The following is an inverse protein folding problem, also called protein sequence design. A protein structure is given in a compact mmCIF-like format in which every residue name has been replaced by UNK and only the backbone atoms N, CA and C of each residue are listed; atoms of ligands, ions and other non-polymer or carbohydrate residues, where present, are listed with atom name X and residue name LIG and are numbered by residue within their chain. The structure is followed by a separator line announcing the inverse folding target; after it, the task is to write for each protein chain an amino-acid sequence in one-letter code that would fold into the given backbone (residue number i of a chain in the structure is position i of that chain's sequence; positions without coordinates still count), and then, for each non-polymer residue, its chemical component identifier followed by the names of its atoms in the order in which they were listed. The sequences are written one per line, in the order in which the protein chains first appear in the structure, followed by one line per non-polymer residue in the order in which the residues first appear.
data_IF_038124338219
#
_entry.id   IF_038124338219
#
_cell.length_a   1.000
_cell.length_b   1.000
_cell.length_c   1.000
_cell.angle_alpha   90.00
_cell.angle_beta   90.00
_cell.angle_gamma   90.00
#
_symmetry.space_group_name_H-M   'P 1'
#
loop_
_entity.id
_entity.type
_entity.pdbx_description
1 polymer ?
#
# COMPACT_ATOMS: atom_id res chain seq x y z
N UNK A 1 -4.05 -10.70 1.49
CA UNK A 1 -2.98 -10.18 1.66
C UNK A 1 -2.89 -8.45 0.99
N UNK A 2 -3.13 -7.95 -0.19
CA UNK A 2 -3.75 -7.02 -0.49
C UNK A 2 -4.48 -5.81 0.30
N UNK A 3 -5.75 -6.43 0.78
CA UNK A 3 -6.17 -5.63 1.77
C UNK A 3 -6.07 -5.01 3.27
N UNK A 4 -5.08 -6.01 3.25
CA UNK A 4 -4.02 -5.62 4.79
C UNK A 4 -3.22 -4.68 4.13
N UNK A 5 -2.43 -4.97 3.09
CA UNK A 5 -1.69 -3.57 2.70
C UNK A 5 -2.32 -2.24 2.68
N UNK A 6 -3.51 -2.53 2.18
CA UNK A 6 -4.13 -1.11 1.84
C UNK A 6 -4.19 -0.60 3.63
N UNK A 7 -4.93 -1.27 4.40
CA UNK A 7 -5.20 -1.08 5.82
C UNK A 7 -3.90 -0.44 6.49
N UNK A 8 -2.51 -1.15 6.10
CA UNK A 8 -1.17 -0.49 7.01
C UNK A 8 -0.78 0.98 6.23
N UNK A 9 -1.41 0.64 4.63
CA UNK A 9 -1.05 2.58 3.97
C UNK A 9 -2.03 3.46 4.36
N UNK A 10 -3.58 2.96 4.82
CA UNK A 10 -4.17 4.01 5.67
C UNK A 10 -3.93 4.57 7.16
N UNK A 11 -3.34 3.49 7.67
CA UNK A 11 -2.65 3.77 8.90
C UNK A 11 -1.51 4.23 9.29
N UNK A 12 -0.94 4.18 8.09
CA UNK A 12 0.33 5.26 8.43
C UNK A 12 0.22 6.77 7.08
N UNK A 13 -1.15 7.08 6.78
CA UNK A 13 -1.89 7.91 6.44
C UNK A 13 -1.57 9.75 7.61
N UNK A 14 -0.60 10.74 7.20
CA UNK A 14 -0.27 10.77 6.19
C UNK A 14 1.08 10.68 5.29
N UNK A 15 1.83 10.30 6.46
CA UNK A 15 3.06 9.23 5.93
C UNK A 15 3.70 8.23 5.35
N UNK A 16 4.73 7.75 5.15
CA UNK A 16 4.59 6.81 4.56
C UNK A 16 4.87 5.80 5.44
N UNK A 17 4.07 4.01 4.68
CA UNK A 17 4.53 2.82 5.70
C UNK A 17 5.63 2.60 5.11
N UNK A 18 6.34 2.04 5.84
CA UNK A 18 7.74 1.32 5.26
C UNK A 18 7.94 -0.15 5.11
N UNK A 19 8.49 0.00 3.88
CA UNK A 19 8.67 -1.68 3.18
C UNK A 19 8.54 -2.64 4.23
N UNK A 20 9.52 -2.34 5.20
CA UNK A 20 9.81 -4.01 6.25
C UNK A 20 8.01 -4.00 6.92
N UNK A 21 7.55 -2.97 7.53
CA UNK A 21 6.54 -3.33 8.15
C UNK A 21 5.82 -4.46 7.58
N UNK A 22 4.81 -3.67 6.15
CA UNK A 22 4.31 -4.36 5.02
C UNK A 22 4.79 -5.50 5.21
N UNK A 23 6.06 -6.21 4.72
CA UNK A 23 6.68 -7.82 5.34
C UNK A 23 6.06 -8.46 6.22
N UNK A 24 6.78 -7.72 7.27
CA UNK A 24 6.52 -8.18 8.71
C UNK A 24 4.75 -8.53 9.04
N UNK A 25 3.95 -7.37 9.26
CA UNK A 25 2.94 -7.13 9.92
C UNK A 25 1.46 -8.27 8.46
N UNK A 26 2.06 -8.33 7.14
CA UNK A 26 1.25 -9.04 6.76
C UNK A 26 1.65 -10.78 6.37
N UNK A 27 2.82 -10.90 6.36
CA UNK A 27 3.10 -12.37 5.91
C UNK A 27 3.88 -13.00 7.06
N UNK A 28 4.90 -12.08 7.91
CA UNK A 28 5.50 -13.20 9.38
C UNK A 28 4.88 -13.16 10.37
N UNK A 29 4.10 -11.91 10.51
CA UNK A 29 3.01 -12.82 11.28
C UNK A 29 2.21 -14.13 11.35
N UNK A 30 2.06 -14.45 10.26
CA UNK A 30 1.35 -15.68 9.67
C UNK A 30 2.26 -16.93 9.15
N UNK A 31 3.59 -16.42 9.90
CA UNK A 31 4.63 -17.53 9.23
C UNK A 31 5.05 -17.19 8.31
N UNK A 32 4.75 -16.82 7.41
CA UNK A 32 5.08 -16.41 5.71
C UNK A 32 6.26 -15.89 5.60
N UNK A 33 7.22 -16.06 4.57
CA UNK A 33 8.40 -15.22 4.14
C UNK A 33 7.98 -15.20 2.59
N UNK A 34 7.86 -13.79 1.87
CA UNK A 34 7.73 -13.62 1.22
C UNK A 34 8.24 -13.14 0.42
N UNK A 35 8.93 -13.25 -1.22
CA UNK A 35 9.61 -12.28 -1.63
C UNK A 35 9.36 -10.72 -2.03
N UNK A 36 9.98 -9.72 -1.82
CA UNK A 36 9.87 -8.14 -1.93
C UNK A 36 8.53 -8.14 -3.05
N UNK A 37 8.78 -8.72 -4.25
CA UNK A 37 8.42 -8.72 -5.60
C UNK A 37 6.51 -9.06 -5.38
N UNK A 38 6.38 -10.00 -4.47
CA UNK A 38 5.14 -10.28 -4.04
C UNK A 38 4.31 -9.11 -3.40
N UNK A 39 5.17 -7.96 -2.64
CA UNK A 39 4.46 -6.56 -1.82
C UNK A 39 4.39 -5.98 -2.85
N UNK A 40 5.05 -5.51 -4.22
CA UNK A 40 4.77 -5.06 -5.47
C UNK A 40 3.91 -5.15 -6.07
N UNK A 41 3.77 -6.43 -6.21
CA UNK A 41 1.83 -7.12 -6.95
C UNK A 41 0.83 -6.99 -6.14
N UNK A 42 1.19 -6.97 -4.75
CA UNK A 42 -0.38 -6.70 -3.62
C UNK A 42 -0.51 -5.44 -4.10
N UNK A 43 0.63 -4.13 -3.87
CA UNK A 43 0.63 -2.40 -4.39
C UNK A 43 -0.24 -2.64 -5.69
N UNK A 44 0.18 -2.91 -6.56
CA UNK A 44 -0.24 -2.90 -8.54
C UNK A 44 -1.87 -3.57 -8.36
N UNK A 45 -2.06 -4.29 -7.35
CA UNK A 45 -3.63 -5.05 -7.40
C UNK A 45 -4.68 -3.69 -6.86
N UNK A 46 -3.88 -3.02 -5.83
CA UNK A 46 -5.15 -2.10 -4.90
C UNK A 46 -4.79 -0.69 -6.01
N UNK A 47 -3.86 -0.63 -6.50
CA UNK A 47 -3.40 0.76 -7.40
C UNK A 47 -4.42 0.64 -8.92
N UNK A 48 -4.89 -0.59 -9.21
CA UNK A 48 -5.70 -1.19 -10.42
C UNK A 48 -7.61 -0.94 -9.72
N UNK A 49 -7.70 -1.12 -8.44
CA UNK A 49 -8.83 -1.38 -7.81
C UNK A 49 -9.16 0.21 -7.68
N UNK A 50 -8.07 1.17 -7.29
CA UNK A 50 -8.48 2.23 -7.17
C UNK A 50 -8.93 3.27 -8.62
N UNK A 51 -7.97 2.58 -9.97
CA UNK A 51 -8.46 3.60 -10.79
C UNK A 51 -9.46 2.81 -11.65
N UNK A 52 -9.95 2.03 -11.35
CA UNK A 52 -11.10 1.06 -11.31
C UNK A 52 -12.58 1.80 -10.65
N UNK A 53 -12.10 2.22 -9.26
CA UNK A 53 -13.59 2.55 -8.90
C UNK A 53 -13.83 4.32 -8.71
N UNK A 54 -12.54 4.84 -8.73
CA UNK A 54 -12.44 6.50 -9.17
C UNK A 54 -11.51 7.09 -10.35
N UNK A 55 -12.92 7.75 -11.04
CA UNK A 55 -12.38 8.49 -12.09
C UNK A 55 -10.79 9.41 -11.81
N UNK A 56 -9.62 8.53 -11.77
CA UNK A 56 -8.31 9.38 -11.14
C UNK A 56 -7.55 9.05 -12.06
N UNK A 57 -7.27 10.12 -13.09
CA UNK A 57 -5.96 9.80 -14.14
C UNK A 57 -5.13 9.35 -13.47
N UNK A 58 -4.44 9.35 -12.29
CA UNK A 58 -3.43 9.33 -11.71
C UNK A 58 -3.39 8.20 -10.54
N UNK A 59 -2.25 6.88 -9.91
CA UNK A 59 -2.27 6.44 -8.97
C UNK A 59 -2.24 6.99 -7.34
N UNK A 60 -4.12 6.81 -6.72
CA UNK A 60 -3.57 6.92 -5.48
C UNK A 60 -2.74 6.46 -4.45
N UNK A 61 -2.13 5.42 -4.47
CA UNK A 61 -1.02 5.12 -3.95
C UNK A 61 0.59 5.75 -4.55
N UNK A 62 1.25 6.34 -3.87
CA UNK A 62 2.61 6.72 -4.86
C UNK A 62 3.71 5.53 -4.03
N UNK A 63 4.69 5.18 -4.63
CA UNK A 63 6.06 4.86 -4.28
C UNK A 63 6.89 5.54 -3.84
N UNK A 64 7.40 5.63 -3.03
CA UNK A 64 8.51 6.18 -2.16
C UNK A 64 9.66 5.51 -2.17
N UNK A 65 10.42 5.99 -3.14
CA UNK A 65 12.06 4.86 -3.08
C UNK A 65 12.62 4.67 -2.11
N UNK A 66 13.04 3.11 -1.91
CA UNK A 66 13.89 2.67 -0.62
C UNK A 66 13.01 2.76 0.79
N UNK A 67 11.87 3.42 1.00
CA UNK A 67 10.98 3.68 2.14
C UNK A 67 9.77 2.94 2.14
N UNK A 68 8.90 2.80 1.00
CA UNK A 68 8.06 2.21 0.96
C UNK A 68 7.00 3.01 0.11
N UNK A 69 5.16 2.93 0.82
CA UNK A 69 4.27 3.28 0.45
C UNK A 69 3.29 4.22 0.92
N UNK A 70 2.91 5.50 0.00
CA UNK A 70 2.01 6.25 1.01
C UNK A 70 0.84 6.34 -0.18
N UNK A 71 -0.82 7.32 0.61
CA UNK A 71 -1.47 7.84 -0.09
C UNK A 71 -0.79 9.49 -0.68
N UNK A 72 -1.47 9.61 -1.70
CA UNK A 72 -1.01 11.03 -2.05
C UNK A 72 -1.91 12.07 -1.07
N UNK A 73 -1.04 13.27 -0.61
CA UNK A 73 -1.42 14.23 0.24
C UNK A 73 -2.77 14.72 -0.55
N UNK A 74 -3.03 14.80 -1.74
CA UNK A 74 -4.10 15.86 -2.49
C UNK A 74 -5.62 15.01 -1.94
N UNK A 75 -5.36 14.08 -1.59
CA UNK A 75 -6.42 12.89 -1.78
C UNK A 75 -7.21 13.50 0.13
N UNK A 76 -8.65 13.88 0.00
CA UNK A 76 -9.09 14.14 1.58
C UNK A 76 -9.46 12.53 1.63
N UNK A 77 -9.32 11.71 2.92
CA UNK A 77 -9.67 10.47 3.70
C UNK A 77 -10.42 11.24 4.54
N UNK A 78 -11.38 10.88 4.93
CA UNK A 78 -12.83 11.00 5.52
C UNK A 78 -12.98 9.78 7.05
N UNK A 79 -12.93 10.31 7.86
CA UNK A 79 -13.15 9.19 9.04
C UNK A 79 -14.55 8.99 9.30
#
# INVERSE_FOLDING_TARGET
PASRCLSLIHLSFPDVGAQKDFLNRVWVEESMRVPTNTLYQNISIIRRGFRAVGDTTHSLIATVTRRGFKIHNDINIQN
#
